data_IF_475703615794
#
_entry.id   IF_475703615794
#
_cell.length_a   1.000
_cell.length_b   1.000
_cell.length_c   1.000
_cell.angle_alpha   90.00
_cell.angle_beta   90.00
_cell.angle_gamma   90.00
#
_symmetry.space_group_name_H-M   'P 1'
#
loop_
_entity.id
_entity.type
_entity.pdbx_description
1 polymer ?
#
# COMPACT_ATOMS: atom_id res chain seq x y z
N UNK A 1 7.72 -13.88 23.32
CA UNK A 1 7.14 -13.54 22.37
C UNK A 1 8.27 -13.17 21.13
N UNK A 2 8.97 -13.83 20.51
CA UNK A 2 9.95 -12.92 20.21
C UNK A 2 9.99 -13.11 18.26
N UNK A 3 9.39 -12.32 17.88
CA UNK A 3 9.77 -12.51 16.33
C UNK A 3 10.99 -11.88 15.60
N UNK A 4 12.02 -12.49 15.17
CA UNK A 4 12.81 -12.52 14.83
C UNK A 4 12.61 -12.33 13.32
N UNK A 5 12.28 -10.56 13.23
CA UNK A 5 12.52 -10.66 11.68
C UNK A 5 13.82 -10.11 11.61
N UNK A 6 14.73 -10.53 10.50
CA UNK A 6 15.78 -10.54 10.36
C UNK A 6 15.93 -9.60 8.73
N UNK A 7 15.32 -8.49 8.04
CA UNK A 7 15.27 -7.94 7.33
C UNK A 7 16.68 -7.20 6.97
N UNK A 8 17.77 -7.05 6.12
CA UNK A 8 19.08 -6.79 6.22
C UNK A 8 18.74 -5.60 6.35
N UNK A 9 19.58 -4.57 7.19
CA UNK A 9 20.40 -3.08 7.09
C UNK A 9 20.63 -2.59 8.37
N UNK A 10 21.75 -2.64 8.41
CA UNK A 10 21.90 -2.86 10.17
C UNK A 10 21.93 -1.25 10.47
N UNK A 11 21.64 -0.51 9.59
CA UNK A 11 21.43 1.06 9.84
C UNK A 11 19.68 1.50 10.13
N UNK A 12 19.42 0.71 9.54
CA UNK A 12 17.35 0.26 9.62
C UNK A 12 17.25 0.24 10.97
N UNK A 13 17.76 -0.09 12.04
CA UNK A 13 16.88 -0.37 12.57
C UNK A 13 15.78 0.15 13.25
N UNK A 14 16.06 0.86 13.68
CA UNK A 14 15.35 2.61 13.41
C UNK A 14 13.99 2.22 13.17
N UNK A 15 13.92 2.58 11.71
CA UNK A 15 12.83 2.55 10.43
C UNK A 15 12.46 1.09 10.59
N UNK A 16 12.77 -0.31 10.91
CA UNK A 16 12.21 -1.74 10.93
C UNK A 16 11.36 -1.84 12.29
N UNK A 17 12.10 -0.86 13.39
CA UNK A 17 11.45 -1.14 14.44
C UNK A 17 9.94 0.23 14.74
N UNK A 18 9.84 1.33 13.78
CA UNK A 18 9.25 1.92 13.39
C UNK A 18 8.22 1.75 12.80
N UNK A 19 8.31 1.08 11.45
CA UNK A 19 7.42 0.03 10.21
C UNK A 19 6.93 -1.02 11.45
N UNK A 20 7.82 -2.57 11.77
CA UNK A 20 6.90 -3.04 12.74
C UNK A 20 5.87 -3.00 13.68
N UNK A 21 6.89 -1.55 14.60
CA UNK A 21 5.90 -1.03 15.63
C UNK A 21 4.78 -0.48 14.56
N UNK A 22 4.54 0.43 14.07
CA UNK A 22 3.30 0.96 13.43
C UNK A 22 3.02 0.08 12.84
N UNK A 23 2.75 -1.16 11.94
CA UNK A 23 2.24 -2.07 11.50
C UNK A 23 1.55 -3.24 12.40
N UNK A 24 2.47 -3.71 13.64
CA UNK A 24 1.92 -4.32 14.76
C UNK A 24 0.37 -3.41 15.37
N UNK A 25 1.03 -1.95 16.04
CA UNK A 25 0.48 -1.24 16.38
C UNK A 25 -1.12 -0.92 15.54
N UNK A 26 -0.97 -0.52 14.24
CA UNK A 26 -1.95 -1.01 13.43
C UNK A 26 -2.92 -2.33 13.09
N UNK A 27 -2.10 -3.55 13.01
CA UNK A 27 -2.88 -4.41 12.83
C UNK A 27 -3.26 -5.22 14.58
N UNK A 28 -2.63 -5.06 15.53
CA UNK A 28 -3.13 -5.08 17.19
C UNK A 28 -3.77 -4.32 17.47
N UNK A 29 -3.81 -2.60 16.73
CA UNK A 29 -5.63 -1.45 17.21
C UNK A 29 -6.59 -2.29 16.33
N UNK A 30 -6.33 -2.34 15.06
CA UNK A 30 -7.52 -3.15 14.12
C UNK A 30 -8.05 -4.37 14.86
N UNK A 31 -7.05 -5.35 15.54
CA UNK A 31 -7.63 -6.60 16.03
C UNK A 31 -8.01 -6.39 17.65
N UNK A 32 -7.63 -5.32 18.48
CA UNK A 32 -8.03 -5.05 19.64
C UNK A 32 -9.45 -4.30 20.06
N UNK A 33 -9.46 -3.43 18.37
CA UNK A 33 -10.84 -2.83 18.60
C UNK A 33 -11.68 -3.27 17.17
N UNK A 34 -12.41 -3.98 17.56
CA UNK A 34 -13.43 -4.73 16.17
C UNK A 34 -14.43 -3.57 15.77
N UNK A 35 -13.59 -2.46 14.66
CA UNK A 35 -14.57 -1.64 14.15
C UNK A 35 -13.77 -2.13 12.62
N UNK A 36 -14.39 -2.30 11.58
CA UNK A 36 -14.09 -2.21 10.17
C UNK A 36 -13.79 -0.91 9.87
N UNK A 37 -12.48 -0.54 9.84
CA UNK A 37 -11.78 0.21 9.22
C UNK A 37 -11.30 -0.22 8.03
N UNK A 38 -11.67 0.00 7.12
CA UNK A 38 -11.00 -0.07 5.69
C UNK A 38 -9.78 1.08 5.67
N UNK A 39 -8.46 0.36 6.46
CA UNK A 39 -7.25 1.38 6.30
C UNK A 39 -7.15 0.96 5.15
N UNK A 40 -7.01 2.40 3.75
CA UNK A 40 -6.25 2.19 2.82
C UNK A 40 -5.28 2.84 2.90
N UNK A 41 -3.98 1.74 2.86
CA UNK A 41 -2.63 2.51 2.56
C UNK A 41 -2.22 2.24 1.08
N UNK A 42 -1.21 3.47 0.92
CA UNK A 42 -0.72 3.43 -0.57
C UNK A 42 0.42 2.41 -0.51
N UNK A 43 0.55 1.85 -1.18
CA UNK A 43 1.85 0.30 -1.74
C UNK A 43 2.47 1.01 -2.81
N UNK A 44 4.15 1.39 -2.58
CA UNK A 44 4.53 1.72 -3.65
C UNK A 44 5.78 0.44 -4.13
N UNK A 45 5.19 0.35 -5.12
CA UNK A 45 5.90 -0.61 -5.79
C UNK A 45 7.24 -0.59 -7.57
N UNK A 46 8.31 -0.89 -7.46
CA UNK A 46 8.90 -1.09 -8.65
C UNK A 46 9.07 -2.24 -9.90
N UNK A 47 8.96 -1.85 -11.11
CA UNK A 47 8.97 -2.56 -12.42
C UNK A 47 10.42 -2.80 -12.32
N UNK A 48 10.50 -4.16 -12.92
CA UNK A 48 11.90 -4.59 -13.20
C UNK A 48 12.73 -3.99 -14.31
N UNK A 49 12.03 -3.99 -15.23
CA UNK A 49 12.99 -3.37 -16.71
C UNK A 49 12.83 -1.60 -17.35
N UNK A 50 12.10 -1.14 -16.03
CA UNK A 50 12.25 0.67 -16.09
C UNK A 50 12.04 0.79 -14.96
N UNK A 51 12.46 1.45 -13.59
CA UNK A 51 12.03 1.70 -12.54
C UNK A 51 10.90 2.92 -13.00
N UNK A 52 9.64 2.09 -12.61
CA UNK A 52 8.91 2.71 -12.83
C UNK A 52 7.69 2.52 -11.32
N UNK A 53 7.85 3.67 -10.65
CA UNK A 53 7.17 3.49 -9.27
C UNK A 53 5.63 3.78 -9.64
N UNK A 54 5.38 2.34 -9.00
CA UNK A 54 3.50 2.78 -9.23
C UNK A 54 2.88 2.49 -7.71
N UNK A 55 1.95 3.38 -7.73
CA UNK A 55 1.59 4.06 -5.98
C UNK A 55 -0.42 2.92 -5.97
N UNK A 56 -0.73 2.23 -5.04
CA UNK A 56 -1.78 1.21 -5.11
C UNK A 56 -2.49 1.59 -3.84
N UNK A 57 -3.44 1.66 -4.08
CA UNK A 57 -4.10 1.51 -2.70
C UNK A 57 -4.57 0.35 -2.26
N UNK A 58 -4.68 0.09 -1.21
CA UNK A 58 -5.04 -1.10 -0.63
C UNK A 58 -5.72 -1.71 0.34
N UNK A 59 -6.81 -2.14 0.75
CA UNK A 59 -7.50 -2.68 2.16
C UNK A 59 -6.19 -3.51 3.12
N UNK A 60 -5.87 -2.65 3.98
CA UNK A 60 -4.88 -3.20 5.04
C UNK A 60 -5.19 -4.25 5.78
N UNK A 61 -6.55 -4.23 5.89
CA UNK A 61 -7.53 -5.42 6.39
C UNK A 61 -7.05 -6.72 5.92
N UNK A 62 -7.11 -6.24 4.82
CA UNK A 62 -6.84 -7.91 3.52
C UNK A 62 -5.38 -8.29 3.91
N UNK A 63 -4.30 -7.33 3.43
CA UNK A 63 -3.18 -7.10 2.91
C UNK A 63 -2.51 -7.97 3.79
N UNK A 64 -1.93 -9.20 3.78
CA UNK A 64 -1.00 -10.03 4.66
C UNK A 64 0.22 -9.39 4.82
N UNK A 65 0.51 -8.98 5.93
CA UNK A 65 2.21 -8.41 6.10
C UNK A 65 3.06 -9.21 5.73
N UNK A 66 3.61 -10.47 5.51
CA UNK A 66 3.88 -11.57 4.55
C UNK A 66 3.96 -10.74 3.48
N UNK A 67 2.85 -10.39 2.91
CA UNK A 67 2.97 -10.25 1.27
C UNK A 67 3.72 -8.29 1.24
N UNK A 68 3.71 -7.66 2.39
CA UNK A 68 4.91 -6.52 2.15
C UNK A 68 6.30 -6.32 1.78
N UNK A 69 7.00 -7.52 2.04
CA UNK A 69 8.04 -7.83 1.85
C UNK A 69 8.78 -6.88 0.39
N UNK A 70 9.60 -6.16 0.26
CA UNK A 70 10.03 -4.99 -0.28
C UNK A 70 9.61 -4.11 -1.30
N UNK A 71 8.22 -3.71 -0.26
CA UNK A 71 7.37 -2.31 -0.64
C UNK A 71 7.23 -1.71 0.67
N UNK A 72 6.68 -0.13 0.40
CA UNK A 72 6.84 0.64 0.92
C UNK A 72 5.83 1.34 0.90
N UNK A 73 5.07 1.09 2.86
CA UNK A 73 3.60 1.57 2.98
C UNK A 73 3.53 2.99 3.20
N UNK A 74 2.90 3.48 3.03
CA UNK A 74 2.24 4.78 3.23
C UNK A 74 1.13 5.05 3.61
N UNK A 75 0.93 5.84 5.58
CA UNK A 75 -0.57 5.80 6.15
C UNK A 75 -1.33 7.31 5.57
N UNK A 76 -2.16 7.62 6.71
CA UNK A 76 -2.84 9.07 6.48
C UNK A 76 -1.82 9.88 7.63
N UNK A 77 -1.15 9.32 8.21
CA UNK A 77 -0.31 10.54 8.91
C UNK A 77 0.93 10.73 8.03
N UNK A 78 1.88 10.13 7.39
CA UNK A 78 2.61 10.05 6.63
C UNK A 78 2.78 11.06 5.46
N UNK A 79 1.34 11.52 5.03
CA UNK A 79 1.66 12.21 3.90
C UNK A 79 1.27 14.01 4.39
N UNK A 80 1.11 13.80 5.90
CA UNK A 80 0.84 15.23 6.68
C UNK A 80 0.03 15.09 8.00
N UNK A 81 -0.46 16.35 8.54
CA UNK A 81 -0.65 16.36 10.04
C UNK A 81 -0.91 17.90 10.26
N UNK A 82 -1.42 17.72 11.87
CA UNK A 82 -2.09 18.83 12.22
C UNK A 82 -0.63 19.82 12.93
N UNK A 83 0.12 19.17 13.25
CA UNK A 83 1.11 19.38 13.65
C UNK A 83 2.14 20.08 12.84
N UNK A 84 2.35 19.17 11.65
CA UNK A 84 3.02 19.91 10.35
C UNK A 84 2.20 20.65 9.25
N UNK A 85 2.58 20.35 8.58
CA UNK A 85 1.37 20.77 7.16
C UNK A 85 0.75 19.87 6.86
N UNK A 86 -0.54 19.84 6.67
CA UNK A 86 -1.38 19.19 6.04
C UNK A 86 -1.31 18.94 4.03
N UNK A 87 -1.16 17.84 3.82
CA UNK A 87 -1.21 17.34 2.18
C UNK A 87 -2.38 18.37 2.14
N UNK A 88 -2.13 18.20 0.91
CA UNK A 88 -3.30 19.64 -0.11
C UNK A 88 -4.53 18.63 -0.20
N UNK A 89 -4.75 17.03 -0.35
CA UNK A 89 -5.54 16.26 -0.34
C UNK A 89 -6.52 16.46 1.14
N UNK A 90 -5.74 16.20 2.44
CA UNK A 90 -6.13 16.56 3.66
C UNK A 90 -6.48 17.83 3.76
N UNK A 91 -6.09 18.82 3.39
CA UNK A 91 -6.67 19.96 3.48
C UNK A 91 -8.03 20.44 2.67
N UNK A 92 -8.05 19.81 1.41
CA UNK A 92 -9.17 20.03 0.25
C UNK A 92 -10.47 19.43 0.95
N UNK A 93 -9.82 17.73 1.48
CA UNK A 93 -11.48 17.73 1.54
C UNK A 93 -11.99 17.98 3.06
N UNK A 94 -11.11 18.72 4.05
CA UNK A 94 -11.63 19.46 5.48
C UNK A 94 -12.16 20.59 5.15
N UNK A 95 -11.85 21.36 4.09
CA UNK A 95 -12.22 22.77 4.04
C UNK A 95 -13.33 22.72 3.36
N UNK A 96 -13.06 21.52 2.16
CA UNK A 96 -14.45 21.58 1.29
C UNK A 96 -15.74 21.35 2.02
N UNK A 97 -15.66 20.56 3.29
CA UNK A 97 -16.96 19.68 3.97
C UNK A 97 -17.54 18.45 3.79
N UNK A 98 -16.24 17.97 3.37
CA UNK A 98 -16.18 16.60 3.26
C UNK A 98 -15.57 15.99 4.02
N UNK A 99 -15.69 16.13 5.38
CA UNK A 99 -15.64 15.30 6.55
C UNK A 99 -16.17 15.95 7.65
N UNK A 100 -17.50 14.64 8.28
CA UNK A 100 -18.12 14.96 9.20
C UNK A 100 -17.87 13.98 10.54
N UNK A 101 -18.10 12.61 10.24
CA UNK A 101 -17.83 12.08 11.89
C UNK A 101 -16.23 11.83 11.64
N UNK A 102 -16.10 12.20 10.15
CA UNK A 102 -14.52 11.56 10.14
C UNK A 102 -13.87 10.53 9.71
N UNK A 103 -14.53 9.04 10.36
CA UNK A 103 -13.98 8.16 10.54
C UNK A 103 -13.87 7.51 8.68
N UNK A 104 -14.45 7.52 7.54
CA UNK A 104 -14.26 7.24 6.36
C UNK A 104 -13.09 8.04 5.85
N UNK A 105 -12.46 9.34 6.32
CA UNK A 105 -11.98 10.01 5.71
C UNK A 105 -10.40 9.96 5.77
N UNK A 106 -10.04 9.24 6.43
CA UNK A 106 -8.42 8.71 6.43
C UNK A 106 -8.54 7.67 4.85
N UNK A 107 -9.60 6.31 4.62
CA UNK A 107 -9.28 6.01 3.45
C UNK A 107 -9.46 6.65 2.06
N UNK A 108 -10.68 7.66 2.36
CA UNK A 108 -10.67 8.45 1.03
C UNK A 108 -9.72 9.25 0.92
N UNK A 109 -9.14 9.72 1.85
CA UNK A 109 -7.70 10.90 1.41
C UNK A 109 -6.50 9.98 1.12
N UNK A 110 -6.11 8.35 1.67
CA UNK A 110 -5.54 7.85 0.63
C UNK A 110 -5.50 7.06 -0.55
N UNK A 111 -6.95 6.97 -0.73
CA UNK A 111 -7.20 6.61 -2.13
C UNK A 111 -7.28 7.60 -2.92
N UNK A 112 -7.40 8.93 -3.06
CA UNK A 112 -6.85 10.03 -3.21
C UNK A 112 -5.71 10.70 -3.57
N UNK A 113 -4.98 10.17 -3.01
CA UNK A 113 -3.56 10.43 -2.85
C UNK A 113 -2.61 9.40 -3.50
N UNK A 114 -3.08 8.10 -3.47
CA UNK A 114 -2.58 7.14 -4.44
C UNK A 114 -2.45 7.65 -5.97
N UNK A 115 -4.55 7.86 -6.04
CA UNK A 115 -4.37 8.81 -7.58
C UNK A 115 -3.40 9.69 -8.38
N UNK A 116 -3.40 10.43 -7.16
CA UNK A 116 -2.40 11.67 -7.46
C UNK A 116 -1.07 11.39 -7.70
N UNK A 117 -0.63 10.96 -6.98
CA UNK A 117 0.91 9.97 -7.22
C UNK A 117 1.22 9.00 -8.36
N UNK A 118 0.18 8.93 -8.91
CA UNK A 118 0.45 8.28 -10.56
C UNK A 118 -0.33 9.11 -11.75
N UNK A 119 -1.25 9.97 -10.84
CA UNK A 119 -1.94 11.12 -12.44
C UNK A 119 -1.94 12.44 -11.66
N UNK A 120 -0.96 12.91 -11.60
CA UNK A 120 -1.09 14.82 -11.04
C UNK A 120 -2.11 15.53 -11.01
N UNK A 121 -2.35 15.33 -12.36
CA UNK A 121 -3.73 15.62 -13.18
C UNK A 121 -4.90 14.72 -13.24
N UNK A 122 -5.95 14.33 -12.28
CA UNK A 122 -6.79 13.53 -12.84
C UNK A 122 -7.39 14.09 -13.65
N UNK A 123 -8.92 13.58 -13.93
CA UNK A 123 -10.06 14.01 -14.41
C UNK A 123 -11.12 13.28 -13.56
N UNK A 124 -12.31 13.75 -13.56
CA UNK A 124 -13.37 13.63 -12.65
C UNK A 124 -13.70 11.94 -12.49
N UNK A 125 -13.62 11.42 -13.98
CA UNK A 125 -13.64 9.76 -13.60
C UNK A 125 -12.90 8.60 -13.34
N UNK A 126 -11.31 9.38 -13.28
CA UNK A 126 -10.56 9.01 -12.06
C UNK A 126 -10.51 8.89 -10.93
N UNK A 127 -10.99 10.24 -10.51
CA UNK A 127 -11.44 10.38 -8.83
C UNK A 127 -12.91 9.22 -8.39
N UNK A 128 -13.67 9.28 -9.32
CA UNK A 128 -14.62 8.29 -9.01
C UNK A 128 -14.73 6.94 -9.02
N UNK A 129 -13.59 6.54 -9.93
CA UNK A 129 -13.10 5.41 -10.33
C UNK A 129 -11.92 5.13 -8.79
N UNK A 130 -11.35 5.82 -8.66
CA UNK A 130 -10.71 5.67 -7.13
C UNK A 130 -11.30 5.61 -5.55
N UNK A 131 -12.45 6.25 -5.67
CA UNK A 131 -13.17 6.06 -4.57
C UNK A 131 -14.46 5.09 -4.63
N UNK A 132 -14.24 4.08 -5.39
CA UNK A 132 -15.51 3.23 -5.40
C UNK A 132 -15.49 2.31 -4.33
N UNK A 133 -14.06 1.62 -3.52
CA UNK A 133 -13.95 1.07 -2.68
C UNK A 133 -14.11 1.62 -1.21
N UNK A 134 -14.50 3.22 -1.50
CA UNK A 134 -15.05 4.04 -0.48
C UNK A 134 -16.04 4.68 0.42
N UNK A 135 -16.68 3.62 1.64
CA UNK A 135 -18.09 4.37 1.94
C UNK A 135 -17.91 5.44 2.94
N UNK A 136 -19.07 6.17 2.35
CA UNK A 136 -18.85 7.43 3.58
C UNK A 136 -20.93 7.66 3.51
N UNK A 137 -21.07 7.18 4.88
CA UNK A 137 -22.40 7.77 5.59
C UNK A 137 -23.24 8.68 5.71
N UNK A 138 -22.24 9.45 5.92
CA UNK A 138 -22.85 11.35 6.97
C UNK A 138 -22.51 12.36 5.52
N UNK A 139 -21.65 12.45 4.57
CA UNK A 139 -21.40 13.56 3.65
C UNK A 139 -22.68 13.20 2.48
N UNK A 140 -22.87 12.42 1.59
CA UNK A 140 -23.54 11.99 0.87
C UNK A 140 -22.20 11.90 -0.61
N UNK A 141 -21.43 12.41 -0.10
CA UNK A 141 -20.15 12.35 -1.08
C UNK A 141 -19.83 13.64 -1.90
N UNK A 142 -21.16 14.59 -2.12
CA UNK A 142 -20.98 15.61 -3.07
C UNK A 142 -19.67 16.62 -2.47
N UNK A 143 -19.90 16.95 -1.02
CA UNK A 143 -18.72 17.43 -0.56
C UNK A 143 -17.24 17.04 -0.96
N UNK A 144 -17.29 15.63 -1.02
CA UNK A 144 -15.75 15.35 -1.66
C UNK A 144 -15.19 15.25 -2.63
N UNK A 145 -16.74 15.04 -3.52
CA UNK A 145 -16.21 15.17 -5.01
C UNK A 145 -15.68 16.66 -5.41
N UNK A 146 -16.67 17.51 -4.76
CA UNK A 146 -16.60 18.96 -5.06
C UNK A 146 -15.26 19.49 -4.39
N UNK A 147 -14.61 19.38 -3.31
CA UNK A 147 -13.28 19.27 -2.92
C UNK A 147 -12.35 18.76 -3.95
N UNK A 148 -11.89 17.07 -4.05
CA UNK A 148 -11.32 16.86 -4.92
C UNK A 148 -11.33 16.99 -6.23
N UNK A 149 -12.49 17.39 -7.64
CA UNK A 149 -12.69 18.70 -8.24
C UNK A 149 -11.76 19.52 -8.63
N UNK A 150 -11.11 20.08 -7.81
CA UNK A 150 -10.34 21.36 -7.69
C UNK A 150 -8.63 20.70 -8.12
N UNK A 151 -8.82 19.46 -7.97
CA UNK A 151 -7.11 18.81 -8.76
C UNK A 151 -7.31 18.42 -10.13
N UNK A 152 -9.05 18.90 -10.45
CA UNK A 152 -8.40 18.44 -12.04
C UNK A 152 -8.63 20.15 -12.93
N UNK A 153 -8.01 19.73 -13.82
CA UNK A 153 -8.07 21.39 -14.91
C UNK A 153 -9.94 21.79 -15.27
N UNK A 154 -11.03 21.34 -14.66
CA UNK A 154 -11.85 22.16 -14.33
C UNK A 154 -12.26 23.35 -13.38
N UNK A 155 -12.77 24.48 -13.42
CA UNK A 155 -13.13 25.36 -12.69
C UNK A 155 -14.33 24.72 -11.76
N UNK A 156 -13.99 24.98 -10.89
CA UNK A 156 -15.95 24.76 -9.59
C UNK A 156 -16.03 26.20 -9.50
N UNK A 157 -17.45 26.39 -9.65
CA UNK A 157 -17.33 27.24 -8.87
C UNK A 157 -18.06 27.50 -7.25
N UNK A 158 -17.99 26.71 -6.56
CA UNK A 158 -18.66 26.52 -5.89
C UNK A 158 -17.25 26.51 -4.10
N UNK A 159 -15.95 26.26 -4.82
CA UNK A 159 -14.58 26.87 -3.96
C UNK A 159 -13.69 27.49 -4.96
N UNK A 160 -12.76 28.62 -4.45
CA UNK A 160 -11.86 28.99 -4.81
C UNK A 160 -10.55 28.56 -5.30
N UNK A 161 -10.02 27.95 -6.34
CA UNK A 161 -8.59 26.85 -6.28
C UNK A 161 -7.99 28.06 -5.65
N UNK A 162 -7.98 29.56 -5.54
CA UNK A 162 -6.83 29.86 -4.97
C UNK A 162 -6.49 30.16 -3.75
N UNK A 163 -7.53 29.22 -2.68
CA UNK A 163 -7.31 29.14 -1.54
C UNK A 163 -6.96 28.16 -0.85
N UNK A 164 -6.77 26.93 -1.94
CA UNK A 164 -5.86 25.66 -1.83
C UNK A 164 -4.33 26.00 -1.89
N UNK A 165 -3.66 24.85 -1.17
CA UNK A 165 -2.15 24.61 -1.39
C UNK A 165 -2.37 23.94 -2.48
N UNK A 166 -1.55 24.33 -3.59
CA UNK A 166 -1.61 24.02 -5.21
C UNK A 166 -0.76 22.26 -4.53
N UNK A 167 -1.07 21.23 -5.27
CA UNK A 167 -0.26 19.87 -5.25
C UNK A 167 0.89 20.18 -6.10
N UNK A 168 1.88 19.61 -5.23
CA UNK A 168 3.37 19.62 -5.83
C UNK A 168 3.85 18.34 -5.68
N UNK A 169 4.00 17.78 -6.95
CA UNK A 169 4.51 16.19 -6.78
C UNK A 169 5.70 15.84 -6.27
N UNK A 170 6.92 17.32 -6.59
CA UNK A 170 8.40 17.39 -6.43
C UNK A 170 8.34 16.91 -4.67
N UNK A 171 7.26 17.65 -4.11
CA UNK A 171 7.20 17.64 -2.50
C UNK A 171 6.87 16.67 -1.57
N UNK A 172 6.84 15.22 -2.56
CA UNK A 172 6.35 13.82 -1.97
C UNK A 172 7.78 12.86 -1.40
N UNK A 173 7.31 12.08 -1.00
CA UNK A 173 7.88 11.28 0.26
C UNK A 173 8.54 10.06 -1.36
N UNK A 174 10.26 11.01 -1.23
CA UNK A 174 11.16 10.13 -2.14
C UNK A 174 10.72 7.94 -1.69
N UNK A 175 10.73 7.59 -2.72
CA UNK A 175 10.51 5.63 -2.54
C UNK A 175 11.83 5.99 -1.54
N UNK A 176 12.23 4.80 -0.78
CA UNK A 176 12.99 4.51 -0.25
C UNK A 176 14.42 3.62 -0.76
N UNK A 177 15.65 4.77 -1.51
CA UNK A 177 16.49 4.78 -2.15
C UNK A 177 16.67 2.78 -1.58
N UNK A 178 16.74 2.43 -0.40
CA UNK A 178 17.25 0.86 0.01
C UNK A 178 16.71 0.10 -0.83
N UNK A 179 15.03 0.58 -0.88
CA UNK A 179 14.13 -0.78 -1.59
C UNK A 179 14.52 -0.36 -3.02
N UNK A 180 15.11 0.78 -3.64
CA UNK A 180 14.96 0.72 -4.74
C UNK A 180 16.29 -0.21 -5.09
N UNK A 181 17.70 0.07 -4.94
CA UNK A 181 18.49 -0.82 -4.35
C UNK A 181 18.34 -2.62 -4.95
N UNK A 182 17.06 -2.83 -4.06
CA UNK A 182 17.13 -4.36 -3.99
C UNK A 182 15.90 -4.67 -5.44
N UNK A 183 15.30 -3.51 -5.98
CA UNK A 183 14.69 -3.48 -7.40
C UNK A 183 16.31 -3.86 -8.32
N UNK A 184 16.86 -2.36 -8.25
CA UNK A 184 17.70 -2.51 -9.31
C UNK A 184 19.23 -3.32 -9.35
N UNK A 185 19.44 -3.77 -8.29
CA UNK A 185 20.12 -5.28 -8.53
C UNK A 185 19.82 -6.30 -8.86
N UNK A 186 18.84 -6.52 -9.43
CA UNK A 186 17.75 -7.74 -10.19
C UNK A 186 18.35 -7.45 -11.13
N UNK A 187 18.30 -6.04 -11.83
CA UNK A 187 18.47 -5.71 -13.46
C UNK A 187 20.33 -6.31 -13.91
N UNK A 188 21.16 -5.73 -13.21
CA UNK A 188 22.31 -5.29 -13.15
C UNK A 188 22.79 -6.93 -12.82
N UNK A 189 22.43 -8.11 -12.42
CA UNK A 189 22.70 -9.44 -12.48
C UNK A 189 22.29 -10.14 -13.65
N UNK A 190 21.05 -9.79 -13.77
CA UNK A 190 20.53 -10.69 -15.55
C UNK A 190 20.88 -10.37 -16.89
N UNK A 191 21.76 -9.25 -16.73
CA UNK A 191 22.85 -9.10 -17.49
C UNK A 191 24.23 -10.01 -17.92
N UNK A 192 24.55 -9.62 -16.70
CA UNK A 192 26.06 -10.44 -16.11
C UNK A 192 25.82 -11.62 -15.48
N UNK A 193 26.07 -12.86 -15.80
CA UNK A 193 26.15 -14.03 -15.45
C UNK A 193 25.62 -15.12 -14.31
N UNK A 194 25.42 -16.39 -14.66
CA UNK A 194 25.23 -16.90 -13.73
C UNK A 194 25.54 -17.00 -12.17
N UNK A 195 24.39 -16.92 -11.40
CA UNK A 195 24.74 -16.66 -10.55
C UNK A 195 23.21 -16.78 -9.33
N UNK A 196 22.63 -17.50 -8.67
CA UNK A 196 21.16 -17.74 -8.27
C UNK A 196 21.00 -17.02 -7.31
N UNK A 197 21.62 -15.99 -6.70
CA UNK A 197 22.00 -15.74 -4.90
C UNK A 197 20.90 -14.46 -4.88
N UNK A 198 19.86 -14.15 -5.55
CA UNK A 198 19.30 -12.82 -5.23
C UNK A 198 18.08 -12.65 -5.24
N UNK A 199 17.46 -13.48 -5.98
CA UNK A 199 15.80 -13.91 -5.63
C UNK A 199 15.62 -14.97 -4.66
N UNK A 200 16.27 -14.82 -3.43
CA UNK A 200 16.02 -15.61 -2.51
C UNK A 200 13.96 -16.06 -3.01
N UNK A 201 13.54 -17.14 -2.09
CA UNK A 201 12.47 -17.19 -1.53
C UNK A 201 12.62 -17.16 -0.39
N UNK A 202 11.23 -16.42 0.29
CA UNK A 202 10.93 -16.60 1.54
C UNK A 202 10.01 -17.11 2.15
N UNK A 203 10.62 -17.97 3.66
CA UNK A 203 9.80 -18.47 4.11
C UNK A 203 9.16 -18.08 5.51
N UNK A 204 7.69 -17.50 5.93
CA UNK A 204 7.33 -16.78 7.47
C UNK A 204 6.60 -18.35 8.13
N UNK A 205 7.48 -18.56 8.90
CA UNK A 205 6.65 -19.79 9.89
C UNK A 205 6.24 -19.16 10.78
N UNK A 206 4.64 -19.22 10.73
CA UNK A 206 3.52 -19.13 11.72
C UNK A 206 3.48 -20.34 12.69
N UNK A 207 2.71 -20.30 14.06
CA UNK A 207 2.20 -20.88 14.68
C UNK A 207 0.94 -21.96 14.16
N UNK A 208 0.43 -21.92 12.74
CA UNK A 208 -0.90 -22.85 12.40
C UNK A 208 -0.58 -22.39 10.98
N UNK A 209 0.77 -21.45 10.42
CA UNK A 209 0.40 -20.92 8.84
C UNK A 209 1.99 -21.18 8.42
N UNK A 210 2.67 -21.74 7.56
CA UNK A 210 3.75 -21.35 7.14
C UNK A 210 3.29 -20.37 5.37
N UNK A 211 4.15 -19.50 5.35
CA UNK A 211 3.56 -18.48 3.85
C UNK A 211 4.84 -18.87 3.31
N UNK A 212 5.07 -18.98 2.30
CA UNK A 212 6.45 -19.39 0.95
C UNK A 212 6.02 -18.29 -0.25
N UNK A 213 6.97 -17.61 -0.24
CA UNK A 213 7.27 -16.92 -1.37
C UNK A 213 8.17 -16.79 -2.65
N UNK A 214 7.39 -17.84 -3.64
CA UNK A 214 8.19 -18.07 -4.84
C UNK A 214 8.35 -16.89 -5.32
N UNK A 215 9.70 -16.64 -5.82
CA UNK A 215 10.23 -15.52 -6.96
C UNK A 215 10.54 -16.23 -8.74
N UNK A 216 10.36 -17.52 -8.26
CA UNK A 216 10.53 -18.04 -10.19
C UNK A 216 9.53 -19.35 -10.45
N UNK A 217 9.23 -19.19 -11.25
CA UNK A 217 7.92 -20.37 -11.69
C UNK A 217 8.33 -21.83 -11.41
N UNK A 218 9.77 -22.13 -11.92
CA UNK A 218 10.15 -23.28 -10.98
C UNK A 218 10.23 -23.37 -9.27
N UNK A 219 10.79 -22.43 -8.85
CA UNK A 219 10.49 -22.92 -7.47
C UNK A 219 8.48 -22.16 -6.85
N UNK A 220 8.09 -22.19 -7.47
CA UNK A 220 6.28 -22.25 -7.25
C UNK A 220 5.92 -23.61 -7.54
N UNK A 221 6.72 -24.36 -8.86
CA UNK A 221 6.41 -25.63 -9.40
C UNK A 221 6.60 -27.20 -8.03
N UNK A 222 7.83 -26.55 -7.57
CA UNK A 222 8.42 -27.43 -6.90
C UNK A 222 7.71 -27.77 -5.52
N UNK A 223 6.74 -26.20 -5.21
CA UNK A 223 6.26 -25.69 -3.94
C UNK A 223 4.86 -26.67 -3.90
N UNK A 224 4.25 -26.36 -5.49
CA UNK A 224 3.17 -27.17 -5.40
C UNK A 224 2.95 -28.25 -5.85
N UNK A 225 4.33 -29.05 -5.89
CA UNK A 225 4.78 -30.67 -5.99
C UNK A 225 4.95 -31.09 -4.77
N UNK A 226 5.60 -30.56 -3.71
CA UNK A 226 5.83 -30.61 -2.44
C UNK A 226 4.64 -30.71 -1.72
N UNK A 227 4.04 -29.30 -1.67
CA UNK A 227 2.77 -29.34 -0.98
C UNK A 227 1.42 -28.81 -1.81
N UNK A 228 0.90 -30.24 -2.65
CA UNK A 228 -0.14 -30.15 -3.35
C UNK A 228 -1.96 -29.26 -2.65
N UNK A 229 -2.05 -29.37 -1.46
CA UNK A 229 -2.86 -28.94 -0.62
C UNK A 229 -2.64 -27.18 -0.07
N UNK A 230 -1.08 -27.01 -0.66
CA UNK A 230 -0.66 -25.54 -0.30
C UNK A 230 -1.99 -24.52 -1.11
N UNK A 231 -2.60 -23.34 -0.69
CA UNK A 231 -3.65 -22.44 -1.33
C UNK A 231 -2.47 -21.76 -1.84
N UNK A 232 -2.71 -21.03 -3.26
CA UNK A 232 -2.15 -19.63 -4.01
C UNK A 232 -2.90 -18.53 -3.50
N UNK A 233 -1.85 -17.68 -2.95
CA UNK A 233 -2.78 -16.55 -2.58
C UNK A 233 -2.18 -15.22 -3.07
N UNK A 234 -2.85 -14.52 -4.17
CA UNK A 234 -2.25 -12.95 -4.55
C UNK A 234 -2.95 -11.68 -3.39
N UNK A 235 -3.93 -11.33 -3.78
CA UNK A 235 -5.03 -10.67 -3.56
C UNK A 235 -5.36 -10.57 -2.26
N UNK A 236 -5.53 -11.72 -1.88
CA UNK A 236 -6.05 -12.29 -0.42
C UNK A 236 -7.55 -12.05 -0.06
N UNK A 237 -8.14 -11.39 -1.63
CA UNK A 237 -9.31 -10.69 -1.47
C UNK A 237 -10.68 -12.17 -1.64
N UNK A 238 -10.53 -13.01 -1.31
CA UNK A 238 -11.40 -14.20 -1.37
C UNK A 238 -10.92 -14.99 -0.25
N UNK A 239 -9.59 -15.27 0.09
CA UNK A 239 -9.38 -16.57 1.25
C UNK A 239 -9.37 -15.60 2.48
N UNK A 240 -9.54 -14.11 2.60
CA UNK A 240 -9.62 -13.81 3.90
C UNK A 240 -10.58 -13.85 5.31
N UNK A 241 -11.63 -14.38 4.36
CA UNK A 241 -13.31 -14.94 5.45
C UNK A 241 -12.44 -16.72 5.56
N UNK A 242 -11.68 -17.02 4.90
CA UNK A 242 -11.45 -18.60 5.18
C UNK A 242 -10.79 -19.50 5.64
N UNK A 243 -9.31 -18.40 6.12
CA UNK A 243 -8.11 -18.68 6.47
C UNK A 243 -7.83 -18.98 7.87
N UNK A 244 -8.83 -20.10 8.72
CA UNK A 244 -8.64 -20.08 10.04
C UNK A 244 -8.41 -21.66 10.09
N UNK A 245 -7.75 -22.40 9.14
CA UNK A 245 -7.24 -23.68 8.61
C UNK A 245 -5.74 -23.66 8.46
N UNK A 246 -5.40 -24.12 8.60
CA UNK A 246 -4.07 -25.06 8.36
C UNK A 246 -3.59 -25.00 7.03
N UNK A 247 -2.91 -23.69 6.45
CA UNK A 247 -2.34 -24.06 4.78
C UNK A 247 -1.48 -23.16 5.06
N UNK A 248 -0.53 -23.91 3.77
CA UNK A 248 0.40 -22.97 3.45
C UNK A 248 -0.13 -22.32 1.77
N UNK A 249 0.37 -20.77 2.09
CA UNK A 249 -0.01 -19.46 1.20
C UNK A 249 1.31 -19.38 0.86
N UNK A 250 0.83 -19.84 -0.75
CA UNK A 250 1.96 -18.85 -1.96
C UNK A 250 2.11 -17.74 -2.52
N UNK A 251 2.59 -16.76 -1.79
CA UNK A 251 1.78 -15.45 -2.18
C UNK A 251 3.35 -15.14 -3.84
N UNK A 252 2.78 -14.04 -4.67
CA UNK A 252 2.76 -14.28 -5.92
C UNK A 252 4.06 -13.81 -6.38
N UNK A 253 4.86 -14.19 -7.55
CA UNK A 253 5.83 -13.56 -8.76
C UNK A 253 5.12 -12.54 -9.54
N UNK A 254 5.64 -11.74 -9.02
CA UNK A 254 4.63 -10.27 -10.15
C UNK A 254 5.32 -10.89 -11.84
N UNK A 255 4.11 -11.82 -11.71
CA UNK A 255 3.83 -11.66 -13.40
C UNK A 255 3.24 -10.76 -13.88
N UNK A 256 3.90 -9.92 -14.62
CA UNK A 256 3.50 -8.70 -15.76
C UNK A 256 2.49 -10.04 -16.90
N UNK A 257 1.54 -9.40 -17.23
CA UNK A 257 0.99 -9.84 -18.32
C UNK A 257 0.09 -8.84 -18.87
#
# INVERSE_FOLDING_TARGET
MSFNIYALCKNCIITIIVIVIVIVIVIVIVIAIAITITITITITTTTIIIIIISHRAVNACLFPLCAAHGTAITTVEGIGSTKGKLHPVQERIAKAHGSQCGFCTPGIVMSMYALLRNQPTPNMENIMSALEGNLCRCTGYRPILDGFKTFTKMATMLYDPGEFVPYDASQEAIFPPELMYYCCLFIIISIKITNETLLKSVKFIGKKVTWLRPVTLEQLLDIKSNYPEAHLLVGNTEIGEDTLILSVLICDIYIYI
#
